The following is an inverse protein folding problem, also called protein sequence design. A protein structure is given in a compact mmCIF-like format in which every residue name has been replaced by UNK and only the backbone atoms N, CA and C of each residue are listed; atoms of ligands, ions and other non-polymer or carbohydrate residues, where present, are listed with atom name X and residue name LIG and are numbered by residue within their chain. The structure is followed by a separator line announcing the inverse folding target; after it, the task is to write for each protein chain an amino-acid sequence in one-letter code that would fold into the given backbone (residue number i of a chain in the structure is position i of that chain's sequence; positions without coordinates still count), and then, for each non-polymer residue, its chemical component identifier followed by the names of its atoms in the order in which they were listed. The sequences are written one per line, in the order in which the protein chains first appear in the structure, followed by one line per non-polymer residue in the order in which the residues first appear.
data_IF_704084649568
#
_entry.id   IF_704084649568
#
_cell.length_a   1.000
_cell.length_b   1.000
_cell.length_c   1.000
_cell.angle_alpha   90.00
_cell.angle_beta   90.00
_cell.angle_gamma   90.00
#
_symmetry.space_group_name_H-M   'P 1'
#
loop_
_entity.id
_entity.type
_entity.pdbx_description
1 polymer ?
#
# COMPACT_ATOMS: atom_id res chain seq x y z
N UNK A 1 3.77 -6.10 -1.63
CA UNK A 1 4.12 -5.28 -1.23
C UNK A 1 3.82 -4.00 -2.40
N UNK A 2 2.94 -3.14 -2.17
CA UNK A 2 2.81 -1.94 -2.45
C UNK A 2 4.47 -1.08 -1.80
N UNK A 3 4.75 -0.13 -2.96
CA UNK A 3 6.23 0.39 -2.50
C UNK A 3 5.73 1.64 -1.27
N UNK A 4 7.10 2.09 -0.83
CA UNK A 4 7.29 2.82 0.19
C UNK A 4 6.73 4.86 -0.62
N UNK A 5 5.55 4.86 0.41
CA UNK A 5 4.93 6.24 0.07
C UNK A 5 6.27 7.44 0.79
N UNK A 6 5.61 8.48 -0.72
CA UNK A 6 6.77 9.49 -0.48
C UNK A 6 5.76 10.64 -1.19
N UNK A 7 5.71 11.39 0.15
CA UNK A 7 5.03 13.27 0.14
C UNK A 7 5.60 14.47 0.61
N UNK A 8 5.60 15.33 -0.15
CA UNK A 8 6.17 16.89 0.16
C UNK A 8 5.42 18.13 -0.50
N UNK A 9 6.07 19.31 -0.48
CA UNK A 9 5.36 20.29 -1.05
C UNK A 9 6.22 20.74 -1.59
N UNK A 10 6.26 21.07 -2.92
CA UNK A 10 6.54 22.73 -3.98
C UNK A 10 6.07 23.44 -4.30
N UNK A 11 6.53 24.74 -5.22
CA UNK A 11 5.33 25.39 -6.17
C UNK A 11 4.26 24.72 -6.20
N UNK A 12 3.20 25.08 -6.81
CA UNK A 12 2.04 24.91 -7.25
C UNK A 12 2.18 24.42 -8.54
N UNK A 13 1.12 23.58 -8.84
CA UNK A 13 1.34 23.03 -10.76
C UNK A 13 2.58 23.03 -11.01
N UNK A 14 3.57 22.03 -10.60
CA UNK A 14 5.07 22.11 -11.16
C UNK A 14 5.31 21.07 -11.17
N UNK A 15 6.31 20.75 -11.87
CA UNK A 15 6.69 18.97 -12.04
C UNK A 15 8.11 18.84 -11.81
N UNK A 16 8.42 17.73 -10.75
CA UNK A 16 9.18 17.31 -10.28
C UNK A 16 9.84 16.32 -10.57
N UNK A 17 11.20 15.67 -10.23
CA UNK A 17 11.53 14.28 -10.44
C UNK A 17 12.64 13.50 -9.24
N UNK A 18 11.73 12.90 -8.61
CA UNK A 18 12.43 12.46 -7.67
C UNK A 18 13.65 11.32 -7.76
N UNK A 19 15.00 11.28 -7.71
CA UNK A 19 15.31 10.27 -7.83
C UNK A 19 16.25 9.19 -6.62
N UNK A 20 15.69 8.24 -6.91
CA UNK A 20 15.27 7.21 -6.06
C UNK A 20 16.71 5.97 -5.85
N UNK A 21 16.58 5.08 -5.58
CA UNK A 21 17.94 4.07 -5.12
C UNK A 21 17.88 3.11 -6.46
N UNK A 22 18.97 2.89 -6.68
CA UNK A 22 19.53 2.37 -7.77
C UNK A 22 19.28 3.20 -9.21
N UNK A 23 19.54 4.71 -9.43
CA UNK A 23 19.39 5.28 -10.19
C UNK A 23 18.00 5.37 -10.93
N UNK A 24 16.77 4.79 -9.99
CA UNK A 24 15.04 4.94 -10.67
C UNK A 24 15.07 6.80 -10.36
N UNK A 25 14.47 7.14 -11.30
CA UNK A 25 13.45 8.79 -11.12
C UNK A 25 12.06 8.71 -11.35
N UNK A 26 11.32 9.58 -10.98
CA UNK A 26 10.08 9.27 -10.41
C UNK A 26 9.49 10.96 -10.94
N UNK A 27 8.89 11.16 -11.86
CA UNK A 27 8.23 12.30 -12.07
C UNK A 27 6.92 12.25 -11.43
N UNK A 28 6.91 13.42 -10.47
CA UNK A 28 5.82 14.18 -9.47
C UNK A 28 5.65 15.39 -10.04
N UNK A 29 4.02 15.83 -10.25
CA UNK A 29 3.51 16.94 -10.17
C UNK A 29 2.80 17.29 -8.64
N UNK A 30 2.78 18.67 -8.76
CA UNK A 30 2.13 19.44 -7.54
C UNK A 30 1.18 19.44 -7.94
N UNK A 31 -0.32 19.89 -7.10
CA UNK A 31 -1.15 19.87 -6.75
C UNK A 31 -1.32 21.09 -6.61
N UNK A 32 -2.50 22.19 -6.76
CA UNK A 32 -2.94 23.92 -6.64
C UNK A 32 -2.72 24.27 -5.71
N UNK A 33 -2.63 23.37 -4.67
CA UNK A 33 -1.73 23.54 -2.66
C UNK A 33 -0.29 23.08 -2.88
N UNK A 34 0.04 22.85 -3.76
CA UNK A 34 1.79 22.94 -4.17
C UNK A 34 1.98 21.54 -3.34
N UNK A 35 0.75 20.87 -3.26
CA UNK A 35 1.39 19.28 -2.24
C UNK A 35 1.67 18.22 -3.53
N UNK A 36 2.29 16.96 -2.79
CA UNK A 36 2.57 15.95 -3.92
C UNK A 36 2.57 14.49 -3.04
N UNK A 37 2.48 13.67 -3.73
CA UNK A 37 2.57 12.25 -2.97
C UNK A 37 2.82 11.31 -4.14
N UNK A 38 3.56 10.16 -4.47
CA UNK A 38 4.13 9.47 -4.70
C UNK A 38 4.93 8.26 -4.07
N UNK A 39 4.62 6.60 -5.06
CA UNK A 39 4.99 5.23 -4.02
C UNK A 39 6.38 5.14 -5.09
N UNK A 40 7.20 4.88 -4.36
CA UNK A 40 8.86 4.37 -4.44
C UNK A 40 8.81 2.78 -4.36
N UNK A 41 8.44 2.42 -5.62
CA UNK A 41 8.65 0.53 -5.67
C UNK A 41 9.96 -0.05 -5.35
N UNK A 42 10.29 -0.30 -3.91
CA UNK A 42 11.69 -0.73 -3.27
C UNK A 42 11.51 -2.22 -3.80
N UNK A 43 10.59 -2.89 -3.85
CA UNK A 43 10.71 -3.84 -4.68
C UNK A 43 9.49 -4.96 -5.39
N UNK A 44 9.50 -5.55 -6.03
CA UNK A 44 8.73 -6.21 -7.51
C UNK A 44 7.58 -6.09 -6.51
N UNK A 45 6.54 -5.35 -7.11
CA UNK A 45 4.79 -5.63 -6.63
C UNK A 45 4.28 -6.32 -7.37
N UNK A 46 2.69 -6.75 -7.01
CA UNK A 46 1.98 -7.36 -8.17
C UNK A 46 2.15 -8.92 -7.82
N UNK A 47 2.98 -9.57 -7.29
CA UNK A 47 3.58 -11.14 -6.96
C UNK A 47 2.10 -11.66 -6.08
N UNK A 48 1.67 -10.91 -5.09
CA UNK A 48 0.42 -11.48 -4.33
C UNK A 48 -0.52 -11.78 -5.43
N UNK A 49 -1.09 -11.04 -6.02
CA UNK A 49 -2.04 -10.46 -6.76
C UNK A 49 -2.24 -11.61 -7.88
N UNK A 50 -0.80 -12.08 -8.60
CA UNK A 50 -0.44 -12.91 -9.82
C UNK A 50 -0.94 -14.22 -8.88
N UNK A 51 -0.30 -14.47 -7.52
CA UNK A 51 -0.43 -15.56 -7.29
C UNK A 51 -1.71 -15.99 -6.67
N UNK A 52 -2.61 -15.25 -6.77
CA UNK A 52 -4.38 -15.04 -5.84
C UNK A 52 -5.20 -15.35 -7.61
N UNK A 53 -4.51 -15.02 -8.60
CA UNK A 53 -4.91 -15.34 -9.80
C UNK A 53 -4.41 -16.92 -10.10
N UNK A 54 -3.84 -16.95 -10.18
CA UNK A 54 -3.14 -18.34 -10.23
C UNK A 54 -3.75 -19.62 -9.32
N UNK A 55 -3.99 -19.49 -7.95
CA UNK A 55 -4.72 -20.17 -7.02
C UNK A 55 -6.02 -19.93 -6.97
N UNK A 56 -6.77 -19.49 -8.27
CA UNK A 56 -8.37 -18.82 -7.84
C UNK A 56 -8.90 -18.79 -6.60
N UNK A 57 -7.92 -17.76 -6.32
CA UNK A 57 -8.48 -17.21 -4.53
C UNK A 57 -8.66 -15.59 -4.49
N UNK A 58 -9.71 -15.26 -4.13
CA UNK A 58 -9.96 -13.83 -3.64
C UNK A 58 -8.71 -13.53 -3.69
N UNK A 59 -8.37 -12.18 -4.60
CA UNK A 59 -7.18 -10.74 -3.98
C UNK A 59 -7.81 -9.69 -2.94
N UNK A 60 -7.39 -9.99 -1.90
CA UNK A 60 -7.58 -8.83 -0.85
C UNK A 60 -7.43 -7.73 -1.23
N UNK A 61 -5.89 -7.65 -1.48
CA UNK A 61 -5.53 -6.38 -1.45
C UNK A 61 -4.26 -5.89 -1.06
N UNK A 62 -2.78 -5.21 -1.12
CA UNK A 62 -2.14 -4.76 -0.89
C UNK A 62 -1.78 -3.86 0.31
N UNK A 63 -0.66 -4.31 1.22
CA UNK A 63 -0.61 -2.83 2.46
C UNK A 63 0.97 -2.29 1.41
N UNK A 64 0.63 -0.68 1.70
CA UNK A 64 1.83 -0.23 2.08
C UNK A 64 3.37 -0.91 2.43
N UNK A 65 4.39 -0.68 1.94
CA UNK A 65 5.72 -0.89 2.81
C UNK A 65 5.98 0.54 3.56
N UNK A 66 5.76 0.36 5.29
CA UNK A 66 5.68 0.79 6.22
C UNK A 66 6.69 0.62 7.09
N UNK A 67 7.38 1.06 7.34
CA UNK A 67 8.97 0.78 8.56
C UNK A 67 7.72 1.00 10.07
N UNK A 68 7.11 2.16 9.79
CA UNK A 68 6.22 2.28 11.77
C UNK A 68 5.74 1.05 11.45
N UNK A 69 4.83 0.21 10.71
CA UNK A 69 4.44 -1.11 10.99
C UNK A 69 5.42 -1.50 11.71
N UNK A 70 6.68 -1.68 11.52
CA UNK A 70 8.16 -2.83 12.17
C UNK A 70 8.26 -1.75 13.63
N UNK A 71 8.57 -0.87 13.67
CA UNK A 71 8.18 -0.07 15.23
C UNK A 71 7.63 -0.33 15.89
N UNK A 72 5.72 0.03 15.33
CA UNK A 72 4.76 -0.55 16.14
C UNK A 72 4.45 -1.81 16.82
N UNK A 73 5.39 -2.39 16.08
CA UNK A 73 5.16 -4.09 16.62
C UNK A 73 6.01 -4.43 17.70
N UNK A 74 7.73 -3.49 18.15
CA UNK A 74 8.68 -3.86 19.06
C UNK A 74 7.99 -2.24 20.50
N UNK A 75 7.39 -1.44 20.01
CA UNK A 75 6.72 -0.32 20.57
C UNK A 75 5.67 -0.56 21.46
N UNK A 76 4.58 -1.77 20.54
CA UNK A 76 3.39 -2.38 21.61
C UNK A 76 2.14 -1.40 21.03
N UNK A 77 2.87 -0.11 20.20
CA UNK A 77 1.64 0.54 19.45
C UNK A 77 1.53 0.52 18.06
N UNK A 78 0.46 -0.64 17.36
CA UNK A 78 0.29 -0.63 16.00
C UNK A 78 0.29 0.26 14.76
N UNK A 79 0.67 0.63 13.78
CA UNK A 79 0.69 1.69 13.38
C UNK A 79 -1.16 1.75 12.87
N UNK A 80 -1.46 1.15 12.95
CA UNK A 80 -2.74 1.68 12.41
C UNK A 80 -3.67 2.35 13.22
N UNK A 81 -3.00 1.83 14.68
CA UNK A 81 -3.65 3.30 16.00
C UNK A 81 -2.88 4.20 16.18
N UNK A 82 -1.53 4.10 15.95
CA UNK A 82 -1.22 5.45 15.78
C UNK A 82 -1.15 6.35 15.20
N UNK A 83 -1.76 6.38 13.90
CA UNK A 83 -1.83 7.04 12.41
C UNK A 83 -2.88 6.29 11.68
N UNK A 84 -4.00 6.73 11.76
CA UNK A 84 -5.35 6.17 11.47
C UNK A 84 -5.59 6.75 9.77
N UNK A 85 -5.35 7.69 9.88
CA UNK A 85 -5.67 8.15 8.46
C UNK A 85 -4.18 8.30 7.76
N UNK A 86 -3.30 7.79 8.22
CA UNK A 86 -2.10 6.86 7.21
C UNK A 86 -2.33 5.94 6.17
N UNK A 87 -2.08 5.87 5.11
CA UNK A 87 -2.01 5.14 3.84
C UNK A 87 -2.50 3.72 3.91
N UNK A 88 -1.58 3.62 5.12
CA UNK A 88 -1.15 1.95 5.55
C UNK A 88 -2.88 1.38 6.28
N UNK A 89 -2.90 2.40 7.26
CA UNK A 89 -4.35 1.80 8.11
C UNK A 89 -5.36 1.80 7.06
N UNK A 90 -5.68 2.95 5.86
CA UNK A 90 -6.30 2.56 5.29
C UNK A 90 -6.62 1.71 4.21
N UNK A 91 -5.30 1.52 3.93
CA UNK A 91 -5.35 0.02 3.01
C UNK A 91 -5.51 -1.15 4.20
N UNK A 92 -5.15 -1.31 5.45
CA UNK A 92 -5.33 -2.52 5.93
C UNK A 92 -7.03 -2.39 6.41
N UNK A 93 -7.70 -1.35 6.42
CA UNK A 93 -9.13 -1.55 6.78
C UNK A 93 -9.86 -1.68 5.50
N UNK A 94 -9.22 -1.91 3.99
CA UNK A 94 -9.92 -2.04 3.02
C UNK A 94 -9.60 -3.82 2.49
N UNK A 95 -8.84 -4.11 3.35
CA UNK A 95 -8.40 -5.52 3.24
C UNK A 95 -9.40 -6.22 4.65
N UNK A 96 -9.55 -5.85 5.32
CA UNK A 96 -10.06 -6.27 6.70
C UNK A 96 -11.94 -6.28 6.00
N UNK A 97 -12.29 -5.02 5.34
CA UNK A 97 -13.88 -4.97 4.81
C UNK A 97 -13.94 -6.00 4.02
N UNK A 98 -12.94 -6.46 2.81
CA UNK A 98 -12.93 -7.51 2.50
C UNK A 98 -12.96 -9.11 3.15
N UNK A 99 -12.63 -9.28 3.76
CA UNK A 99 -12.51 -10.23 4.98
C UNK A 99 -13.80 -10.13 5.26
N UNK A 100 -14.56 -9.56 5.76
CA UNK A 100 -15.71 -9.58 6.38
C UNK A 100 -16.93 -9.50 4.85
N UNK A 101 -16.67 -8.73 4.40
CA UNK A 101 -17.65 -9.35 3.23
C UNK A 101 -17.41 -10.81 3.03
N UNK A 102 -16.71 -11.62 2.42
CA UNK A 102 -16.32 -13.14 2.28
C UNK A 102 -16.74 -13.61 3.87
N UNK A 103 -16.87 -13.72 4.84
CA UNK A 103 -17.43 -13.78 6.00
C UNK A 103 -18.64 -14.26 6.11
N UNK A 104 -19.39 -12.40 6.10
CA UNK A 104 -20.34 -12.51 6.13
C UNK A 104 -21.54 -13.56 4.91
N UNK A 105 -21.22 -13.64 3.72
CA UNK A 105 -21.79 -13.89 2.17
C UNK A 105 -21.77 -15.77 2.75
N UNK A 106 -20.98 -15.98 3.39
CA UNK A 106 -20.45 -17.27 3.58
C UNK A 106 -19.89 -18.03 2.57
N UNK A 107 -19.75 -17.10 1.48
CA UNK A 107 -18.96 -17.75 -0.05
C UNK A 107 -17.30 -18.00 0.23
N UNK A 108 -17.56 -20.00 0.66
CA UNK A 108 -16.02 -20.44 1.19
C UNK A 108 -15.45 -20.75 -0.22
N UNK A 109 -14.65 -20.03 -0.97
CA UNK A 109 -13.58 -19.92 -2.20
C UNK A 109 -13.33 -21.62 -2.14
N UNK A 110 -13.38 -22.69 -2.86
CA UNK A 110 -12.33 -24.28 -2.43
C UNK A 110 -10.83 -23.16 -2.77
N UNK A 111 -9.98 -23.31 -1.92
CA UNK A 111 -8.64 -23.68 -2.57
C UNK A 111 -8.38 -24.92 -3.45
N UNK A 112 -8.16 -23.99 -4.72
CA UNK A 112 -7.53 -25.43 -5.72
C UNK A 112 -5.67 -25.76 -5.65
N UNK A 113 -5.49 -26.47 -5.06
CA UNK A 113 -4.20 -26.67 -5.31
C UNK A 113 -3.76 -27.54 -6.20
N UNK A 114 -3.45 -27.30 -7.54
CA UNK A 114 -3.18 -28.46 -8.13
C UNK A 114 -1.43 -29.05 -7.93
#
# INVERSE_FOLDING_TARGET
MSGYSLSGTAPPESDLTIDGPGGMSIEVSTDGDGKWATVLDLFKSGGGQKAAEDLEVPYLGSIPFDPGIVRGGDDGVHRIVAEPDGVTAKSFVQVVDKVMDIVESGNRTAVNIR
#
